data_IF_261580007012
#
_entry.id   IF_261580007012
#
_cell.length_a   1.000
_cell.length_b   1.000
_cell.length_c   1.000
_cell.angle_alpha   90.00
_cell.angle_beta   90.00
_cell.angle_gamma   90.00
#
_symmetry.space_group_name_H-M   'P 1'
#
loop_
_entity.id
_entity.type
_entity.pdbx_description
1 polymer ?
#
# COMPACT_ATOMS: atom_id res chain seq x y z
N UNK A 1 -12.35 15.75 13.83
CA UNK A 1 -13.11 15.15 12.66
C UNK A 1 -12.15 14.26 11.96
N UNK A 2 -13.11 12.89 12.65
CA UNK A 2 -12.57 11.45 11.77
C UNK A 2 -12.40 11.89 10.07
N UNK A 3 -10.88 11.88 9.77
CA UNK A 3 -11.03 11.84 8.37
C UNK A 3 -11.31 10.39 7.93
N UNK A 4 -11.94 9.90 6.99
CA UNK A 4 -12.18 8.78 6.17
C UNK A 4 -10.94 8.58 5.76
N UNK A 5 -10.13 7.24 5.79
CA UNK A 5 -9.10 7.10 5.69
C UNK A 5 -9.08 6.41 4.23
N UNK A 6 -8.09 6.81 3.17
CA UNK A 6 -8.15 6.17 2.14
C UNK A 6 -7.53 4.90 2.43
N UNK A 7 -8.26 3.78 1.39
CA UNK A 7 -7.41 2.58 1.08
C UNK A 7 -6.66 2.05 0.91
N UNK A 8 -5.43 1.76 1.09
CA UNK A 8 -4.26 1.46 0.47
C UNK A 8 -4.54 0.67 -1.16
N UNK A 9 -5.16 0.52 -1.67
CA UNK A 9 -5.44 0.33 -2.84
C UNK A 9 -5.66 1.60 -3.88
N UNK A 10 -6.48 2.20 -3.42
CA UNK A 10 -6.60 3.46 -3.56
C UNK A 10 -5.56 4.61 -3.52
N UNK A 11 -4.78 4.67 -2.54
CA UNK A 11 -3.62 5.56 -2.80
C UNK A 11 -2.64 4.87 -3.58
N UNK A 12 -2.24 3.36 -4.21
CA UNK A 12 -1.30 3.13 -4.70
C UNK A 12 -1.67 3.07 -6.03
N UNK A 13 -3.29 3.16 -6.50
CA UNK A 13 -3.87 3.59 -7.61
C UNK A 13 -3.03 4.97 -8.50
N UNK A 14 -3.56 5.97 -7.37
CA UNK A 14 -2.89 7.45 -7.43
C UNK A 14 -1.84 7.33 -7.81
N UNK A 15 -0.91 6.76 -6.92
CA UNK A 15 0.60 7.08 -7.50
C UNK A 15 0.92 6.10 -8.62
N UNK A 16 0.80 5.28 -8.95
CA UNK A 16 0.84 5.03 -10.33
C UNK A 16 0.00 5.35 -11.45
N UNK A 17 -0.69 6.14 -11.48
CA UNK A 17 -1.38 7.00 -12.30
C UNK A 17 -0.76 8.55 -12.71
N UNK A 18 -0.14 8.66 -11.51
CA UNK A 18 0.88 10.13 -11.79
C UNK A 18 2.10 9.27 -12.05
N UNK A 19 2.39 8.02 -11.85
CA UNK A 19 3.51 8.13 -12.53
C UNK A 19 3.41 7.42 -14.42
N UNK A 20 2.38 6.97 -14.42
CA UNK A 20 1.71 6.43 -15.84
C UNK A 20 1.32 8.02 -16.66
N UNK A 21 0.98 9.34 -16.17
CA UNK A 21 0.42 9.77 -16.79
C UNK A 21 1.21 10.62 -17.30
N UNK A 22 1.27 11.61 -18.34
CA UNK A 22 1.69 12.88 -18.88
C UNK A 22 1.38 14.09 -18.09
N UNK A 23 0.50 13.77 -17.12
CA UNK A 23 0.02 14.66 -16.02
C UNK A 23 0.98 14.96 -15.35
N UNK A 24 0.90 16.51 -14.73
CA UNK A 24 1.83 16.76 -13.60
C UNK A 24 0.85 16.23 -12.34
N UNK A 25 1.57 16.17 -10.85
CA UNK A 25 1.58 15.98 -9.63
C UNK A 25 0.25 16.78 -9.31
N UNK A 26 0.51 18.32 -9.45
CA UNK A 26 -0.50 18.99 -8.98
C UNK A 26 -2.15 18.32 -9.57
N UNK A 27 -2.05 18.23 -10.91
CA UNK A 27 -2.43 18.14 -11.94
C UNK A 27 -3.87 16.90 -11.33
N UNK A 28 -3.13 15.78 -11.34
CA UNK A 28 -3.44 14.66 -10.71
C UNK A 28 -3.94 14.27 -9.35
N UNK A 29 -3.59 15.32 -8.28
CA UNK A 29 -4.05 15.71 -7.08
C UNK A 29 -5.57 16.16 -7.28
N UNK A 30 -5.58 17.08 -8.23
CA UNK A 30 -6.72 18.23 -8.43
C UNK A 30 -7.99 16.99 -8.63
N UNK A 31 -7.70 16.01 -9.62
CA UNK A 31 -8.29 15.30 -9.91
C UNK A 31 -8.78 13.99 -9.61
N UNK A 32 -8.45 13.55 -8.13
CA UNK A 32 -8.24 12.86 -7.03
C UNK A 32 -8.66 13.46 -5.95
N UNK A 33 -9.12 14.91 -5.75
CA UNK A 33 -9.41 15.44 -4.75
C UNK A 33 -8.07 15.16 -3.76
N UNK A 34 -7.10 14.89 -3.73
CA UNK A 34 -6.54 15.42 -2.48
C UNK A 34 -5.28 16.40 -2.28
N UNK A 35 -4.63 16.52 -1.29
CA UNK A 35 -4.01 17.39 -1.49
C UNK A 35 -2.27 16.71 -1.85
N UNK A 36 -1.40 17.31 -2.49
CA UNK A 36 0.17 17.14 -2.78
C UNK A 36 0.81 16.64 -1.74
N UNK A 37 0.64 17.40 -0.41
CA UNK A 37 0.48 16.86 0.33
C UNK A 37 0.60 15.07 0.74
N UNK A 38 -0.31 14.97 0.85
CA UNK A 38 -0.81 13.60 0.72
C UNK A 38 -0.51 12.68 -0.22
N UNK A 39 -0.48 13.13 -0.93
CA UNK A 39 0.36 12.42 -2.36
C UNK A 39 1.91 11.87 -2.49
N UNK A 40 2.64 13.11 -1.17
CA UNK A 40 4.20 13.15 -1.38
C UNK A 40 4.24 11.98 -0.22
N UNK A 41 3.35 12.35 0.70
CA UNK A 41 3.41 11.14 2.01
C UNK A 41 3.34 9.45 1.70
N UNK A 42 2.03 9.19 0.77
CA UNK A 42 1.61 7.64 0.07
C UNK A 42 3.15 7.83 -1.09
N UNK A 43 3.44 8.34 -1.80
CA UNK A 43 4.72 8.49 -2.31
C UNK A 43 6.22 7.81 -1.76
N UNK A 44 6.50 8.38 -0.42
CA UNK A 44 7.41 7.95 0.64
C UNK A 44 6.74 6.66 1.49
N UNK A 45 5.77 6.32 1.54
CA UNK A 45 5.13 5.13 2.12
C UNK A 45 5.24 3.85 0.89
N UNK A 46 5.12 4.18 0.00
CA UNK A 46 4.91 3.22 -1.10
C UNK A 46 5.25 3.29 -2.00
N UNK A 47 5.71 4.60 -2.47
CA UNK A 47 7.16 5.22 -4.08
C UNK A 47 7.77 4.29 -4.48
N UNK A 48 8.25 3.65 -3.66
CA UNK A 48 9.64 2.38 -3.80
C UNK A 48 9.13 0.85 -3.87
N UNK A 49 8.00 0.77 -3.60
CA UNK A 49 6.97 -0.60 -4.18
C UNK A 49 6.33 -0.44 -4.85
N UNK A 50 6.74 -1.41 -5.59
CA UNK A 50 5.68 -1.52 -7.07
C UNK A 50 4.40 -2.53 -6.35
N UNK A 51 3.75 -2.37 -7.17
CA UNK A 51 1.96 -3.07 -6.03
C UNK A 51 2.12 -4.29 -6.21
N UNK A 52 2.99 -4.88 -6.95
CA UNK A 52 3.90 -6.45 -7.14
C UNK A 52 4.73 -6.96 -5.90
N UNK A 53 5.72 -5.76 -5.34
CA UNK A 53 6.08 -6.41 -4.01
C UNK A 53 5.36 -5.89 -3.30
N UNK A 54 4.22 -5.04 -3.43
CA UNK A 54 3.14 -4.97 -2.20
C UNK A 54 2.18 -6.16 -2.13
N UNK A 55 1.81 -6.81 -3.20
CA UNK A 55 0.92 -8.03 -3.31
C UNK A 55 2.23 -9.05 -2.77
N UNK A 56 3.32 -9.38 -3.25
CA UNK A 56 4.36 -10.40 -2.47
C UNK A 56 4.35 -10.03 -1.36
N UNK A 57 4.79 -8.98 -0.39
CA UNK A 57 5.19 -8.72 0.98
C UNK A 57 3.91 -9.24 1.84
N UNK A 58 2.44 -9.02 1.38
CA UNK A 58 1.21 -9.62 2.39
C UNK A 58 1.16 -10.85 2.06
N UNK A 59 1.36 -11.37 1.11
CA UNK A 59 1.41 -12.94 0.98
C UNK A 59 2.80 -13.28 1.52
N UNK A 60 3.68 -13.18 1.68
CA UNK A 60 4.80 -13.69 1.97
C UNK A 60 4.66 -13.57 4.10
N UNK A 61 3.97 -12.31 4.18
CA UNK A 61 3.70 -12.23 5.42
C UNK A 61 1.97 -13.25 5.95
N UNK A 62 1.44 -13.53 5.51
CA UNK A 62 0.62 -14.50 5.71
C UNK A 62 0.91 -15.49 6.13
N UNK A 63 2.10 -16.18 4.95
CA UNK A 63 2.77 -17.10 5.33
C UNK A 63 3.73 -17.40 6.04
N UNK A 64 4.19 -16.65 6.65
CA UNK A 64 5.07 -16.35 7.94
C UNK A 64 4.11 -16.49 9.22
N UNK A 65 2.84 -15.83 9.07
CA UNK A 65 1.83 -15.79 10.16
C UNK A 65 1.52 -17.68 10.25
N UNK A 66 0.72 -18.28 8.89
CA UNK A 66 0.66 -19.81 9.15
C UNK A 66 1.79 -20.13 9.46
N UNK A 67 3.01 -20.09 9.11
CA UNK A 67 4.35 -21.24 9.41
C UNK A 67 4.21 -20.86 10.86
N UNK A 68 4.52 -19.83 11.49
CA UNK A 68 4.69 -19.49 12.89
C UNK A 68 3.62 -20.28 13.89
N UNK A 69 2.40 -20.21 13.33
CA UNK A 69 1.05 -20.82 13.64
C UNK A 69 1.32 -22.92 14.03
N UNK A 70 1.77 -22.97 12.64
CA UNK A 70 2.11 -24.63 12.72
C UNK A 70 2.80 -25.07 13.47
N UNK A 71 4.18 -24.11 13.43
CA UNK A 71 5.20 -24.46 14.46
C UNK A 71 4.79 -24.17 16.22
N UNK A 72 3.89 -23.51 16.08
CA UNK A 72 3.45 -22.82 17.55
C UNK A 72 2.55 -24.40 17.91
N UNK A 73 1.63 -24.73 16.92
CA UNK A 73 0.91 -25.82 17.06
C UNK A 73 1.64 -27.28 17.32
N UNK A 74 3.03 -27.28 16.54
CA UNK A 74 3.91 -28.39 16.78
C UNK A 74 4.77 -28.69 17.98
N UNK A 75 5.08 -27.37 18.48
CA UNK A 75 5.77 -27.20 19.94
C UNK A 75 5.46 -26.86 20.93
N UNK A 76 3.46 -27.15 20.56
CA UNK A 76 2.60 -27.20 22.31
C UNK A 76 1.84 -28.43 21.80
N UNK A 77 2.85 -29.73 21.00
CA UNK A 77 2.81 -31.48 21.29
C UNK A 77 0.83 -31.75 21.10
N UNK A 78 0.45 -30.88 20.24
CA UNK A 78 -0.92 -31.70 19.48
C UNK A 78 -0.26 -32.06 18.03
#
# INVERSE_FOLDING_TARGET
MKGKGHATEQKMHVLREAERSEKTIPDVCRERQISEQTFHRWKKEFGIMEVDQAKQLKELQKEIARLKRMFADEMLGK
#
